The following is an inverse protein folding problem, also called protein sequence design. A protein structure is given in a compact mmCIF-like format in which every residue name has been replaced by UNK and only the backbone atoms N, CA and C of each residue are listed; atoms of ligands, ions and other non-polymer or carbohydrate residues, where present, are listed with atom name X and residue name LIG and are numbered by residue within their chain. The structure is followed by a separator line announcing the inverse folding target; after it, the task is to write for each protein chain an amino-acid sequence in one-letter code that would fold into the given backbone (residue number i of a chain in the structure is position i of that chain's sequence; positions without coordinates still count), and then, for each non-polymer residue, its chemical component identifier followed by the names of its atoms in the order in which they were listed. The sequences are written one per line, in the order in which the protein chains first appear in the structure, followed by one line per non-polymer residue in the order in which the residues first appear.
data_IF_506523943007
#
_entry.id   IF_506523943007
#
_cell.length_a   1.000
_cell.length_b   1.000
_cell.length_c   1.000
_cell.angle_alpha   90.00
_cell.angle_beta   90.00
_cell.angle_gamma   90.00
#
_symmetry.space_group_name_H-M   'P 1'
#
loop_
_entity.id
_entity.type
_entity.pdbx_description
1 polymer ?
#
# COMPACT_ATOMS: atom_id res chain seq x y z
N UNK A 1 -18.90 16.03 -48.79
CA UNK A 1 -17.84 15.98 -48.21
C UNK A 1 -17.62 17.02 -46.75
N UNK A 2 -18.60 17.58 -46.85
CA UNK A 2 -18.37 18.44 -45.61
C UNK A 2 -19.35 18.43 -44.33
N UNK A 3 -20.31 17.47 -44.27
CA UNK A 3 -21.07 16.40 -43.28
C UNK A 3 -20.20 15.73 -42.29
N UNK A 4 -19.49 14.69 -42.66
CA UNK A 4 -18.68 14.26 -42.30
C UNK A 4 -17.37 14.44 -41.08
N UNK A 5 -17.19 15.74 -41.90
CA UNK A 5 -15.91 16.94 -40.89
C UNK A 5 -16.66 17.05 -39.69
N UNK A 6 -17.88 17.29 -40.00
CA UNK A 6 -18.65 18.01 -38.24
C UNK A 6 -19.12 17.00 -37.44
N UNK A 7 -19.41 15.96 -37.95
CA UNK A 7 -19.86 14.68 -36.83
C UNK A 7 -18.49 14.48 -36.48
N UNK A 8 -17.34 14.14 -36.94
CA UNK A 8 -16.15 13.77 -36.08
C UNK A 8 -15.35 14.67 -35.30
N UNK A 9 -15.86 16.69 -35.22
CA UNK A 9 -15.38 17.38 -34.41
C UNK A 9 -16.69 17.35 -33.53
N UNK A 10 -17.73 16.98 -33.59
CA UNK A 10 -19.02 17.10 -32.59
C UNK A 10 -18.56 15.93 -31.31
N UNK A 11 -18.10 14.28 -32.15
CA UNK A 11 -18.12 13.44 -31.11
C UNK A 11 -16.28 14.02 -31.08
N UNK A 12 -15.25 14.54 -31.35
CA UNK A 12 -14.27 14.53 -30.65
C UNK A 12 -14.01 15.81 -29.24
N UNK A 13 -15.07 17.08 -29.73
CA UNK A 13 -15.36 17.60 -28.59
C UNK A 13 -16.30 16.86 -27.18
N UNK A 14 -17.23 16.43 -27.66
CA UNK A 14 -17.90 15.47 -26.49
C UNK A 14 -16.97 14.44 -25.58
N UNK A 15 -15.97 13.69 -26.26
CA UNK A 15 -14.92 13.34 -25.73
C UNK A 15 -13.96 13.36 -25.15
N UNK A 16 -13.60 14.77 -25.09
CA UNK A 16 -13.15 15.54 -24.21
C UNK A 16 -13.58 16.47 -23.58
N UNK A 17 -15.02 16.95 -23.60
CA UNK A 17 -15.85 17.30 -22.29
C UNK A 17 -16.06 16.19 -21.43
N UNK A 18 -15.77 14.95 -21.82
CA UNK A 18 -16.14 13.44 -20.68
C UNK A 18 -14.78 13.31 -19.94
N UNK A 19 -13.77 13.80 -20.73
CA UNK A 19 -12.66 13.52 -19.96
C UNK A 19 -12.57 14.09 -19.10
N UNK A 20 -12.83 15.59 -19.28
CA UNK A 20 -12.56 16.64 -18.08
C UNK A 20 -13.20 16.81 -16.69
N UNK A 21 -14.79 15.77 -17.41
CA UNK A 21 -15.58 15.62 -15.66
C UNK A 21 -15.52 14.55 -15.13
N UNK A 22 -14.09 13.79 -15.35
CA UNK A 22 -13.39 12.59 -14.44
C UNK A 22 -13.28 13.21 -13.26
N UNK A 23 -13.86 13.46 -11.95
CA UNK A 23 -12.88 13.84 -10.77
C UNK A 23 -11.75 13.78 -10.49
N UNK A 24 -10.58 14.49 -10.11
CA UNK A 24 -9.16 13.95 -10.00
C UNK A 24 -9.81 13.30 -9.01
N UNK A 25 -10.00 12.06 -8.38
CA UNK A 25 -10.13 11.56 -7.32
C UNK A 25 -8.59 11.20 -6.62
N UNK A 26 -8.04 11.85 -6.07
CA UNK A 26 -6.42 11.33 -5.18
C UNK A 26 -7.14 10.13 -4.72
N UNK A 27 -6.63 9.42 -5.56
CA UNK A 27 -6.91 7.87 -5.70
C UNK A 27 -5.92 7.47 -4.15
N UNK A 28 -5.86 7.64 -2.82
CA UNK A 28 -5.44 7.39 -1.97
C UNK A 28 -5.49 5.81 -1.72
N UNK A 29 -4.17 5.27 -1.67
CA UNK A 29 -4.23 4.26 -1.55
C UNK A 29 -4.93 3.15 -0.16
N UNK A 30 -5.33 2.27 -0.45
CA UNK A 30 -6.01 1.56 0.09
C UNK A 30 -5.19 -0.07 0.72
N UNK A 31 -5.36 -0.35 1.64
CA UNK A 31 -4.40 -0.87 2.65
C UNK A 31 -4.78 -2.12 3.33
N UNK A 32 -4.64 -3.36 3.57
CA UNK A 32 -5.14 -4.51 4.77
C UNK A 32 -4.43 -3.97 6.32
N UNK A 33 -5.32 -3.73 7.34
CA UNK A 33 -4.97 -3.27 8.44
C UNK A 33 -5.14 -4.15 9.92
N UNK A 34 -4.61 -4.63 10.54
CA UNK A 34 -4.27 -5.66 11.37
C UNK A 34 -3.25 -5.71 12.14
N UNK A 35 -3.45 -5.58 13.65
CA UNK A 35 -2.31 -6.29 14.54
C UNK A 35 -1.88 -7.57 15.15
N UNK A 36 -0.79 -7.30 15.04
CA UNK A 36 -0.38 -9.46 15.68
C UNK A 36 -0.99 -9.51 17.10
N UNK A 37 -0.81 -8.03 17.86
CA UNK A 37 -1.49 -8.34 19.20
C UNK A 37 -1.92 -7.15 19.63
N UNK A 38 -2.88 -6.73 20.84
CA UNK A 38 -3.67 -5.73 21.12
C UNK A 38 -2.15 -4.57 22.14
N UNK A 39 -2.65 -3.49 21.24
CA UNK A 39 -1.81 -2.35 21.61
C UNK A 39 -1.78 -2.28 23.24
N UNK A 40 -0.40 -2.02 23.73
CA UNK A 40 -0.21 -1.57 25.29
C UNK A 40 -1.46 -0.19 25.55
N UNK A 41 -1.57 0.32 24.86
CA UNK A 41 -2.04 1.88 24.77
C UNK A 41 -3.52 1.80 24.17
N UNK A 42 -4.61 2.32 24.70
CA UNK A 42 -5.91 2.31 24.20
C UNK A 42 -5.54 3.50 23.04
N UNK A 43 -6.31 2.89 21.52
CA UNK A 43 -6.87 4.12 20.80
C UNK A 43 -7.68 4.37 20.72
N UNK A 44 -8.45 5.35 19.90
CA UNK A 44 -9.96 5.51 19.66
C UNK A 44 -9.95 5.48 18.05
N UNK A 45 -9.05 3.97 17.58
CA UNK A 45 -9.38 3.32 16.86
C UNK A 45 -9.78 1.87 16.80
N UNK A 46 -10.57 1.88 15.89
CA UNK A 46 -10.76 -0.09 15.61
C UNK A 46 -10.03 -0.92 15.58
N UNK A 47 -9.33 -1.69 16.68
CA UNK A 47 -8.25 -2.58 16.96
C UNK A 47 -9.04 -4.22 15.96
N UNK A 48 -8.01 -4.21 15.31
CA UNK A 48 -8.27 -5.74 14.20
C UNK A 48 -7.25 -6.82 14.42
N UNK A 49 -7.72 -7.77 15.06
CA UNK A 49 -6.28 -8.75 15.14
C UNK A 49 -6.09 -9.00 13.80
N UNK A 50 -4.62 -9.72 13.23
CA UNK A 50 -4.14 -10.76 11.76
C UNK A 50 -4.37 -12.03 12.70
N UNK A 51 -4.44 -12.66 13.63
CA UNK A 51 -5.17 -13.79 13.49
C UNK A 51 -7.00 -14.20 13.21
N UNK A 52 -7.65 -13.29 13.18
CA UNK A 52 -9.13 -12.51 12.86
C UNK A 52 -8.62 -12.62 10.77
N UNK A 53 -8.03 -12.44 10.52
CA UNK A 53 -7.49 -11.77 9.31
C UNK A 53 -8.33 -12.61 8.00
N UNK A 54 -9.03 -12.48 7.33
CA UNK A 54 -10.52 -12.93 6.33
C UNK A 54 -10.30 -11.97 5.33
N UNK A 55 -9.62 -11.46 5.06
CA UNK A 55 -9.57 -10.39 3.32
C UNK A 55 -11.09 -9.58 3.55
N UNK A 56 -11.74 -10.01 4.71
CA UNK A 56 -12.98 -9.12 4.30
C UNK A 56 -12.93 -7.43 4.33
N UNK A 57 -13.95 -6.38 4.18
CA UNK A 57 -13.66 -5.34 4.11
C UNK A 57 -13.40 -4.60 5.30
N UNK A 58 -13.80 -4.89 6.69
CA UNK A 58 -13.54 -4.85 8.01
C UNK A 58 -12.29 -4.62 7.94
N UNK A 59 -11.23 -5.33 7.20
CA UNK A 59 -9.77 -4.85 7.67
C UNK A 59 -8.85 -4.07 6.35
N UNK A 60 -9.88 -3.09 5.79
CA UNK A 60 -9.85 -2.38 4.82
C UNK A 60 -9.59 -0.85 5.23
N UNK A 61 -8.12 -0.13 5.23
CA UNK A 61 -8.26 1.21 5.57
C UNK A 61 -7.79 2.38 4.26
N UNK A 62 -8.24 3.47 3.79
CA UNK A 62 -8.02 4.46 3.28
C UNK A 62 -6.13 5.24 3.63
N UNK A 63 -5.34 4.80 3.21
CA UNK A 63 -3.96 5.70 3.90
C UNK A 63 -3.81 6.82 2.85
N UNK A 64 -4.29 8.33 3.69
CA UNK A 64 -4.14 9.89 2.97
C UNK A 64 -2.60 9.92 2.84
N UNK A 65 -2.27 9.48 4.02
CA UNK A 65 -0.74 9.89 3.96
C UNK A 65 0.61 8.94 3.58
N UNK A 66 0.52 7.46 3.03
CA UNK A 66 1.35 6.97 2.74
C UNK A 66 0.97 6.69 0.93
N UNK A 67 2.04 6.10 0.93
CA UNK A 67 2.46 5.63 -0.88
C UNK A 67 2.45 4.43 -0.86
N UNK A 68 2.51 3.72 0.29
CA UNK A 68 3.19 2.49 0.57
C UNK A 68 1.56 1.36 1.31
N UNK A 69 1.67 0.11 1.11
CA UNK A 69 1.05 -0.59 2.38
C UNK A 69 2.58 -1.13 2.79
N UNK A 70 2.13 -1.78 4.31
CA UNK A 70 3.20 -2.38 4.81
C UNK A 70 3.11 -3.49 5.27
N UNK A 71 3.40 -5.03 5.33
CA UNK A 71 3.35 -6.22 5.91
C UNK A 71 4.67 -6.32 6.71
N UNK A 72 4.76 -6.65 8.21
CA UNK A 72 5.34 -7.29 9.06
C UNK A 72 5.17 -8.29 9.27
N UNK A 73 6.08 -9.15 9.12
CA UNK A 73 7.05 -11.02 9.65
C UNK A 73 7.38 -11.01 10.96
N UNK A 74 7.12 -11.36 11.88
CA UNK A 74 7.86 -11.26 12.84
C UNK A 74 8.40 -12.79 13.43
N UNK A 75 9.28 -13.39 13.69
CA UNK A 75 9.10 -14.81 14.05
C UNK A 75 10.71 -14.87 15.22
N UNK A 76 9.41 -15.44 16.32
CA UNK A 76 10.36 -15.35 17.41
C UNK A 76 10.74 -16.83 18.34
N UNK A 77 11.97 -17.01 18.67
CA UNK A 77 12.23 -18.22 19.07
C UNK A 77 12.41 -18.33 20.60
N UNK A 78 11.71 -18.98 20.94
CA UNK A 78 11.25 -18.92 22.89
C UNK A 78 10.82 -20.15 22.92
N UNK A 79 11.71 -20.90 23.87
CA UNK A 79 11.10 -22.29 23.52
C UNK A 79 10.43 -23.56 22.41
N UNK A 80 9.62 -22.75 22.33
CA UNK A 80 8.86 -22.63 20.80
C UNK A 80 9.02 -21.54 19.82
N UNK A 81 8.88 -22.02 18.48
CA UNK A 81 9.08 -20.33 17.99
C UNK A 81 7.57 -19.99 17.51
N UNK A 82 7.34 -18.76 17.51
CA UNK A 82 6.08 -17.75 17.70
C UNK A 82 6.36 -16.93 16.38
N UNK A 83 5.18 -17.07 15.86
CA UNK A 83 5.05 -15.98 14.33
C UNK A 83 4.05 -15.31 15.05
N UNK A 84 4.36 -13.69 14.40
CA UNK A 84 3.24 -12.84 14.12
C UNK A 84 3.70 -12.29 12.69
N UNK A 85 2.34 -11.78 12.08
CA UNK A 85 2.09 -10.91 11.05
C UNK A 85 1.24 -9.64 11.88
N UNK A 86 1.60 -8.49 11.04
CA UNK A 86 0.89 -7.32 10.80
C UNK A 86 0.75 -6.77 9.63
N UNK A 87 -0.39 -5.96 9.49
CA UNK A 87 -0.63 -5.20 8.27
C UNK A 87 -0.49 -3.96 8.10
N UNK A 88 -0.45 -2.99 8.26
CA UNK A 88 -0.85 -1.41 8.12
C UNK A 88 -0.71 -0.44 6.63
N UNK A 89 -0.78 0.59 6.70
CA UNK A 89 -0.67 1.68 5.74
C UNK A 89 1.18 2.42 6.31
N UNK A 90 2.29 2.27 5.24
CA UNK A 90 3.38 2.56 5.62
C UNK A 90 3.45 4.05 6.05
N UNK A 91 4.29 4.01 7.50
CA UNK A 91 4.10 5.46 7.79
C UNK A 91 5.16 6.62 7.27
N UNK A 92 4.60 7.47 6.31
CA UNK A 92 5.40 8.50 5.67
C UNK A 92 5.07 9.79 6.42
N UNK A 93 4.18 10.07 6.80
CA UNK A 93 3.47 11.30 7.56
C UNK A 93 4.87 11.77 8.01
N UNK A 94 5.25 12.90 7.93
CA UNK A 94 5.85 14.28 8.67
C UNK A 94 5.07 15.13 8.74
N UNK A 95 4.64 15.64 9.91
CA UNK A 95 4.08 17.00 10.77
C UNK A 95 5.29 18.18 10.41
N UNK A 96 5.79 18.89 10.32
CA UNK A 96 6.54 19.76 9.64
C UNK A 96 5.85 21.69 10.45
N UNK A 97 6.44 22.31 11.09
CA UNK A 97 5.94 23.43 11.68
C UNK A 97 7.01 24.56 11.10
N UNK A 98 6.33 25.21 9.83
CA UNK A 98 6.60 26.13 9.39
C UNK A 98 6.37 27.37 10.33
N UNK A 99 7.31 28.62 10.13
CA UNK A 99 7.41 30.05 10.85
C UNK A 99 6.93 30.92 9.69
N UNK A 100 5.55 31.33 9.09
CA UNK A 100 4.69 32.39 8.38
C UNK A 100 4.58 33.20 8.24
N UNK A 101 4.29 34.40 8.08
CA UNK A 101 3.89 35.45 8.52
C UNK A 101 3.99 35.81 9.44
N UNK A 102 4.50 35.77 10.35
CA UNK A 102 4.57 35.77 11.99
C UNK A 102 3.77 34.70 12.74
N UNK A 103 3.59 33.24 12.33
CA UNK A 103 2.73 32.58 13.07
C UNK A 103 3.13 31.09 12.68
N UNK A 104 3.48 30.09 13.51
CA UNK A 104 3.52 28.98 13.26
C UNK A 104 2.59 28.47 12.18
N UNK A 105 2.82 27.37 11.28
CA UNK A 105 2.01 27.15 10.45
C UNK A 105 2.31 25.50 10.34
N UNK A 106 1.20 24.19 10.70
CA UNK A 106 1.63 23.22 10.02
C UNK A 106 1.87 22.44 8.79
N UNK A 107 2.61 21.95 8.21
CA UNK A 107 2.74 21.21 7.06
C UNK A 107 2.74 19.78 7.17
N UNK A 108 2.33 18.82 6.45
CA UNK A 108 2.47 17.70 6.38
C UNK A 108 3.24 17.04 4.74
N UNK A 109 4.46 16.59 5.23
CA UNK A 109 5.00 16.30 3.96
C UNK A 109 5.07 14.54 4.49
N UNK A 110 4.94 13.85 3.63
CA UNK A 110 5.11 12.82 2.80
C UNK A 110 6.59 12.36 2.42
N UNK A 111 6.99 11.89 3.25
CA UNK A 111 8.59 11.45 2.65
C UNK A 111 8.84 10.18 1.91
N UNK A 112 9.52 9.71 1.50
CA UNK A 112 8.93 8.28 0.52
C UNK A 112 10.77 7.72 1.27
N UNK A 113 11.01 7.18 2.43
CA UNK A 113 12.08 6.26 2.87
C UNK A 113 12.14 5.06 2.50
N UNK A 114 10.59 4.13 1.75
CA UNK A 114 10.46 2.78 1.51
C UNK A 114 10.89 2.49 0.39
N UNK A 115 11.78 1.18 0.49
CA UNK A 115 11.98 0.33 -0.70
C UNK A 115 10.82 -0.62 -1.21
N UNK A 116 10.34 -0.93 -2.65
CA UNK A 116 9.25 -1.61 -2.88
C UNK A 116 10.21 -3.39 -2.66
N UNK A 117 9.15 -4.30 -2.03
CA UNK A 117 9.75 -5.58 -1.98
C UNK A 117 10.10 -5.45 -0.46
N UNK A 118 10.39 -7.05 -0.13
CA UNK A 118 10.83 -7.33 1.38
C UNK A 118 12.11 -7.58 2.27
N UNK A 119 12.55 -6.71 3.14
CA UNK A 119 13.40 -6.36 3.69
C UNK A 119 13.49 -7.05 5.20
N UNK A 120 14.23 -7.94 5.12
CA UNK A 120 15.02 -8.14 6.47
C UNK A 120 15.77 -7.15 7.52
N UNK A 121 15.18 -6.98 8.67
CA UNK A 121 15.89 -5.65 9.83
C UNK A 121 16.82 -6.63 10.36
N UNK A 122 18.13 -6.67 9.75
CA UNK A 122 19.73 -7.23 10.67
C UNK A 122 19.57 -6.10 11.61
N UNK A 123 19.41 -6.80 13.21
CA UNK A 123 19.90 -5.79 14.45
C UNK A 123 21.62 -6.41 14.97
N UNK A 124 22.27 -6.82 14.19
CA UNK A 124 23.29 -7.36 14.29
C UNK A 124 23.14 -8.45 15.78
N UNK A 125 22.55 -9.38 15.74
CA UNK A 125 22.12 -9.96 16.85
C UNK A 125 21.30 -9.48 18.20
N UNK A 126 21.08 -8.45 18.20
CA UNK A 126 20.68 -7.83 19.32
C UNK A 126 19.65 -8.65 19.27
N UNK A 127 18.46 -8.62 18.61
CA UNK A 127 17.28 -9.56 19.32
C UNK A 127 17.47 -11.17 18.93
N UNK A 128 16.85 -11.72 19.46
CA UNK A 128 16.29 -13.21 19.16
C UNK A 128 15.23 -13.71 18.30
N UNK A 129 14.83 -12.33 17.91
CA UNK A 129 13.78 -12.23 16.85
C UNK A 129 14.28 -12.07 15.62
N UNK A 130 13.33 -12.61 14.40
CA UNK A 130 13.55 -12.13 12.92
C UNK A 130 12.45 -11.30 12.54
N UNK A 131 12.95 -10.16 12.06
CA UNK A 131 11.68 -9.07 11.70
C UNK A 131 11.75 -8.56 10.19
N UNK A 132 10.87 -8.83 9.27
CA UNK A 132 11.04 -9.10 7.82
C UNK A 132 10.05 -8.14 7.32
N UNK A 133 9.81 -6.60 6.87
CA UNK A 133 8.99 -5.99 6.10
C UNK A 133 8.63 -5.79 4.97
N UNK A 134 7.80 -5.80 4.84
CA UNK A 134 7.59 -6.08 3.02
C UNK A 134 6.61 -4.51 3.29
N UNK A 135 6.78 -4.03 1.70
CA UNK A 135 6.46 -2.66 0.97
C UNK A 135 5.89 -2.75 -0.19
N UNK A 136 4.73 -2.41 -0.41
CA UNK A 136 4.06 -2.30 -1.73
C UNK A 136 3.27 -1.01 -2.50
N UNK A 137 3.07 -0.57 -3.44
CA UNK A 137 2.42 0.57 -3.80
C UNK A 137 1.44 0.41 -4.62
N UNK A 138 0.61 -0.43 -4.41
CA UNK A 138 -0.97 -0.86 -5.18
C UNK A 138 -1.60 -1.17 -4.29
N UNK A 139 -3.02 -0.59 -4.48
CA UNK A 139 -3.96 -1.24 -4.08
C UNK A 139 -4.39 -2.24 -3.02
N UNK A 140 -4.20 -2.72 -2.15
CA UNK A 140 -4.73 -3.85 -0.96
C UNK A 140 -3.57 -4.83 -1.45
N UNK A 141 -2.61 -4.35 -1.83
CA UNK A 141 -1.06 -4.98 -2.19
C UNK A 141 -0.74 -6.06 -0.94
N UNK A 142 -0.78 -5.72 -0.29
CA UNK A 142 -0.14 -6.31 1.40
C UNK A 142 -1.22 -7.50 1.87
N UNK A 143 -2.01 -7.85 0.66
CA UNK A 143 -2.80 -9.35 0.72
C UNK A 143 -1.68 -10.46 0.76
N UNK A 144 -0.56 -10.40 0.02
CA UNK A 144 -0.36 -11.42 -0.21
C UNK A 144 0.90 -12.50 0.67
N UNK A 145 0.39 -13.21 1.01
CA UNK A 145 1.43 -14.82 1.79
C UNK A 145 2.32 -14.73 0.94
N UNK A 146 3.57 -14.41 2.16
CA UNK A 146 4.68 -15.03 0.90
C UNK A 146 4.99 -15.58 -0.04
N UNK A 147 4.75 -14.73 -1.19
CA UNK A 147 4.75 -15.87 -2.09
C UNK A 147 6.21 -16.06 -3.27
N UNK A 148 6.39 -17.12 -2.82
CA UNK A 148 7.40 -17.95 -3.77
C UNK A 148 7.14 -17.35 -5.08
N UNK A 149 8.34 -16.10 -5.25
CA UNK A 149 8.75 -15.35 -6.53
C UNK A 149 8.74 -16.30 -7.62
N UNK A 150 8.73 -17.39 -7.69
CA UNK A 150 9.58 -18.02 -9.04
C UNK A 150 8.09 -18.73 -10.00
N UNK A 151 7.30 -18.86 -9.29
CA UNK A 151 5.34 -19.38 -10.13
C UNK A 151 4.99 -18.65 -10.95
N UNK A 152 4.59 -16.98 -10.57
CA UNK A 152 4.20 -16.27 -11.63
C UNK A 152 5.00 -16.22 -12.58
N UNK A 153 6.07 -15.48 -12.37
CA UNK A 153 7.10 -15.03 -13.52
C UNK A 153 7.07 -16.27 -14.50
N UNK A 154 6.93 -17.52 -14.53
CA UNK A 154 6.82 -18.47 -15.82
C UNK A 154 5.70 -18.67 -16.07
N UNK A 155 4.36 -18.24 -16.17
CA UNK A 155 3.25 -18.44 -16.00
C UNK A 155 2.69 -17.39 -17.79
N UNK A 156 3.78 -16.29 -17.13
CA UNK A 156 3.57 -15.02 -18.40
C UNK A 156 4.97 -14.97 -19.84
N UNK A 157 5.80 -15.85 -19.36
CA UNK A 157 6.81 -15.76 -19.90
C UNK A 157 6.24 -16.87 -20.98
N UNK A 158 5.31 -18.03 -20.98
CA UNK A 158 4.77 -19.08 -21.46
C UNK A 158 3.64 -18.42 -22.52
N UNK A 159 2.72 -17.45 -21.37
CA UNK A 159 1.97 -16.99 -22.26
C UNK A 159 2.16 -15.78 -23.90
N UNK A 160 3.34 -15.38 -23.35
CA UNK A 160 3.67 -14.39 -24.35
C UNK A 160 4.76 -15.09 -25.63
N UNK A 161 5.22 -15.87 -25.37
CA UNK A 161 5.63 -17.08 -26.23
C UNK A 161 4.51 -18.14 -27.16
N UNK A 162 3.54 -18.12 -26.57
CA UNK A 162 2.57 -19.14 -27.39
C UNK A 162 1.48 -17.94 -27.62
N UNK A 163 1.96 -16.86 -27.71
CA UNK A 163 1.50 -15.63 -28.49
C UNK A 163 1.99 -14.68 -29.88
N UNK A 164 3.32 -15.14 -29.89
CA UNK A 164 4.19 -14.89 -30.25
C UNK A 164 4.50 -15.61 -31.70
N UNK A 165 3.99 -17.06 -31.31
CA UNK A 165 4.31 -18.26 -32.53
C UNK A 165 2.92 -18.26 -33.08
#
# INVERSE_FOLDING_TARGET
MSEGYYFNLISAVMCFVLLQSIPNAEATIRCYKCLATLPTFYTNETIRLCKDFDYSDKFIVDCPYSTYCTKKFTTANIPTTINGTERDCASQKQVIQNYKNGRWQQEVEIEEPYQPGCHKVDDKGTRTSTIENCYCNYDLCNSATTATTGFLTALFTTVIVYAIV
#
